data_IF_148986007695
#
_entry.id   IF_148986007695
#
_cell.length_a   1.000
_cell.length_b   1.000
_cell.length_c   1.000
_cell.angle_alpha   90.00
_cell.angle_beta   90.00
_cell.angle_gamma   90.00
#
_symmetry.space_group_name_H-M   'P 1'
#
loop_
_entity.id
_entity.type
_entity.pdbx_description
1 polymer ?
#
# COMPACT_ATOMS: atom_id res chain seq x y z
N UNK A 1 85.00 33.04 43.96
CA UNK A 1 84.22 31.86 43.52
C UNK A 1 83.00 32.48 43.49
N UNK A 2 82.59 32.45 42.12
CA UNK A 2 80.84 32.61 42.22
C UNK A 2 80.35 31.32 41.27
N UNK A 3 79.55 30.66 42.10
CA UNK A 3 78.62 29.77 41.82
C UNK A 3 77.73 29.87 40.36
N UNK A 4 77.63 29.22 39.15
CA UNK A 4 77.37 29.30 38.66
C UNK A 4 75.39 28.28 38.32
N UNK A 5 74.54 28.28 39.07
CA UNK A 5 73.26 27.54 38.79
C UNK A 5 72.74 27.43 37.74
N UNK A 6 72.49 26.28 36.98
CA UNK A 6 72.17 25.50 35.85
C UNK A 6 70.86 25.97 35.80
N UNK A 7 70.39 26.90 34.92
CA UNK A 7 68.29 27.06 34.83
C UNK A 7 67.55 26.05 33.33
N UNK A 8 67.12 25.21 34.87
CA UNK A 8 66.34 24.12 34.20
C UNK A 8 65.20 24.37 33.36
N UNK A 9 65.21 24.81 31.85
CA UNK A 9 64.23 25.17 31.24
C UNK A 9 63.09 23.85 30.58
N UNK A 10 62.00 23.84 30.94
CA UNK A 10 60.59 22.98 31.46
C UNK A 10 59.83 23.36 29.93
N UNK A 11 60.34 22.17 28.81
CA UNK A 11 59.16 22.29 27.71
C UNK A 11 57.85 21.71 28.00
N UNK A 12 56.94 22.40 27.74
CA UNK A 12 55.73 22.43 27.95
C UNK A 12 55.00 21.71 26.89
N UNK A 13 55.35 20.58 26.60
CA UNK A 13 54.89 19.34 25.10
C UNK A 13 53.17 20.14 25.44
N UNK A 14 52.71 20.76 24.38
CA UNK A 14 51.20 20.84 23.85
C UNK A 14 50.90 19.66 22.98
N UNK A 15 50.26 18.88 23.75
CA UNK A 15 49.43 17.55 23.35
C UNK A 15 48.13 18.32 22.76
N UNK A 16 48.17 18.86 21.30
CA UNK A 16 46.97 19.15 20.48
C UNK A 16 46.73 17.35 20.84
N UNK A 17 45.20 17.48 21.53
CA UNK A 17 44.46 16.23 21.20
C UNK A 17 43.49 16.81 20.06
N UNK A 18 43.69 16.19 19.14
CA UNK A 18 42.72 16.11 18.11
C UNK A 18 41.34 15.36 18.49
N UNK A 19 40.44 15.86 18.71
CA UNK A 19 39.07 15.27 18.70
C UNK A 19 38.41 14.84 18.00
N UNK A 20 38.64 13.61 17.14
CA UNK A 20 37.89 13.05 16.37
C UNK A 20 36.50 13.14 16.30
N UNK A 21 36.26 13.79 15.48
CA UNK A 21 34.87 14.13 15.03
C UNK A 21 34.05 13.07 14.86
N UNK A 22 32.92 12.69 15.69
CA UNK A 22 32.17 11.17 15.48
C UNK A 22 31.62 11.57 14.64
N UNK A 23 31.50 10.13 13.54
CA UNK A 23 30.62 10.45 12.02
C UNK A 23 29.25 10.96 12.83
N UNK A 24 28.70 11.39 11.98
CA UNK A 24 27.09 11.39 12.33
C UNK A 24 26.21 10.10 12.96
N UNK A 25 24.97 10.50 13.93
CA UNK A 25 24.34 9.20 14.35
C UNK A 25 23.60 8.85 12.58
N UNK A 26 23.73 7.54 12.74
CA UNK A 26 22.24 7.20 11.66
C UNK A 26 21.00 7.90 12.25
N UNK A 27 20.14 8.58 11.13
CA UNK A 27 18.67 9.18 11.43
C UNK A 27 17.65 7.97 11.17
N UNK A 28 16.95 7.44 12.53
CA UNK A 28 16.27 6.73 12.97
C UNK A 28 14.57 7.55 12.57
N UNK A 29 14.28 8.33 11.91
CA UNK A 29 13.41 8.85 11.46
C UNK A 29 12.55 8.20 10.15
N UNK A 30 12.00 7.53 10.22
CA UNK A 30 11.29 7.11 8.63
C UNK A 30 10.66 7.70 7.75
N UNK A 31 11.84 7.37 6.67
CA UNK A 31 10.94 8.56 5.56
C UNK A 31 9.75 8.95 4.81
N UNK A 32 9.35 10.23 4.84
CA UNK A 32 8.46 10.88 5.01
C UNK A 32 7.09 9.19 4.15
N UNK A 33 7.00 8.42 2.99
CA UNK A 33 6.40 8.18 2.56
C UNK A 33 5.16 8.63 1.27
N UNK A 34 5.91 9.46 1.10
CA UNK A 34 4.73 10.62 -0.11
C UNK A 34 5.45 10.52 -1.36
N UNK A 35 4.59 10.48 -2.14
CA UNK A 35 4.82 11.00 -3.57
C UNK A 35 3.88 11.55 -4.16
N UNK A 36 3.53 12.66 -4.86
CA UNK A 36 2.28 13.40 -5.77
C UNK A 36 2.90 13.88 -7.58
N UNK A 37 1.71 13.71 -7.93
CA UNK A 37 1.49 13.95 -9.26
C UNK A 37 -0.04 14.36 -9.40
N UNK A 38 -0.03 15.04 -10.80
CA UNK A 38 -1.15 15.94 -11.31
C UNK A 38 -1.62 14.60 -11.87
N UNK A 39 -2.67 14.17 -12.22
CA UNK A 39 -3.48 13.53 -13.02
C UNK A 39 -4.84 14.66 -13.65
N UNK A 40 -4.15 15.34 -14.75
CA UNK A 40 -5.39 16.38 -15.30
C UNK A 40 -5.42 17.23 -13.97
N UNK A 41 -6.68 17.63 -13.49
CA UNK A 41 -6.69 18.45 -12.73
C UNK A 41 -7.12 18.10 -10.94
N UNK A 42 -6.72 16.64 -10.94
CA UNK A 42 -6.53 15.90 -9.13
C UNK A 42 -5.37 15.85 -9.06
N UNK A 43 -5.12 15.87 -7.71
CA UNK A 43 -3.36 15.96 -7.53
C UNK A 43 -3.80 14.51 -6.52
N UNK A 44 -3.44 13.86 -7.44
CA UNK A 44 -2.92 12.02 -6.29
C UNK A 44 -1.76 11.95 -5.39
N UNK A 45 -1.96 11.37 -4.69
CA UNK A 45 -1.07 11.62 -3.20
C UNK A 45 -0.64 9.94 -2.97
N UNK A 46 0.31 9.21 -3.21
CA UNK A 46 0.65 8.31 -3.04
C UNK A 46 1.25 8.47 -1.41
N UNK A 47 0.64 7.37 -0.37
CA UNK A 47 0.97 7.56 1.19
C UNK A 47 1.10 6.17 1.46
N UNK A 48 2.69 5.99 1.61
CA UNK A 48 3.05 4.28 2.12
C UNK A 48 2.11 4.67 3.89
N UNK A 49 1.82 3.25 4.19
CA UNK A 49 1.32 2.93 5.21
C UNK A 49 2.45 1.93 6.20
N UNK A 50 4.13 2.06 5.06
CA UNK A 50 4.76 0.92 5.29
C UNK A 50 4.99 -0.50 4.82
N UNK A 51 5.66 -1.55 5.06
CA UNK A 51 6.01 -2.58 4.69
C UNK A 51 5.13 -3.90 5.37
N UNK A 52 5.45 -5.33 4.64
CA UNK A 52 5.23 -6.20 5.62
C UNK A 52 6.02 -7.36 4.98
N UNK A 53 6.41 -8.24 5.57
CA UNK A 53 7.67 -9.14 5.11
C UNK A 53 6.39 -10.87 4.68
N UNK A 54 6.52 -10.69 3.78
CA UNK A 54 5.46 -11.89 3.56
C UNK A 54 6.35 -13.23 2.31
N UNK A 55 5.91 -14.89 3.42
CA UNK A 55 6.70 -15.66 2.18
C UNK A 55 6.06 -15.79 0.67
N UNK A 56 6.98 -15.45 -0.37
CA UNK A 56 6.04 -15.71 -1.88
C UNK A 56 6.23 -17.12 -1.65
N UNK A 57 7.34 -17.66 -1.55
CA UNK A 57 7.04 -18.88 -2.22
C UNK A 57 6.29 -20.34 -1.50
N UNK A 58 5.33 -19.54 -0.06
CA UNK A 58 4.66 -20.39 0.14
C UNK A 58 2.85 -19.62 0.02
N UNK A 59 3.11 -18.24 -0.63
CA UNK A 59 1.85 -17.94 -1.06
C UNK A 59 1.56 -17.38 -2.38
N UNK A 60 2.43 -17.84 -3.73
CA UNK A 60 1.83 -17.80 -5.07
C UNK A 60 2.12 -19.31 -5.50
N UNK A 61 0.89 -19.00 -6.10
CA UNK A 61 0.23 -20.52 -6.74
C UNK A 61 0.16 -20.52 -8.23
N UNK A 62 -0.06 -21.27 -9.17
CA UNK A 62 -0.66 -21.37 -10.27
C UNK A 62 0.72 -21.23 -11.22
N UNK A 63 1.91 -21.42 -10.51
CA UNK A 63 3.54 -20.82 -11.03
C UNK A 63 4.59 -22.03 -10.43
N UNK A 64 5.13 -22.39 -11.30
CA UNK A 64 6.01 -23.30 -11.37
C UNK A 64 7.25 -23.24 -10.50
N UNK A 65 7.46 -23.96 -9.74
CA UNK A 65 8.50 -23.29 -8.48
C UNK A 65 10.18 -23.28 -8.94
N UNK A 66 10.70 -23.31 -10.12
CA UNK A 66 11.79 -23.07 -11.13
C UNK A 66 11.44 -22.13 -11.11
N UNK A 67 10.16 -21.55 -11.77
CA UNK A 67 10.08 -20.00 -12.62
C UNK A 67 9.98 -19.10 -11.57
N UNK A 68 9.13 -19.11 -10.41
CA UNK A 68 9.15 -18.63 -9.02
C UNK A 68 10.39 -18.19 -8.66
N UNK A 69 11.45 -19.07 -8.27
CA UNK A 69 12.72 -19.00 -8.10
C UNK A 69 13.76 -17.82 -9.12
N UNK A 70 13.55 -18.52 -10.27
CA UNK A 70 14.04 -17.66 -11.60
C UNK A 70 13.03 -16.00 -11.33
N UNK A 71 12.19 -15.33 -11.01
CA UNK A 71 11.60 -14.16 -10.97
C UNK A 71 12.49 -13.77 -9.94
N UNK A 72 12.36 -14.73 -8.54
CA UNK A 72 12.77 -13.38 -7.64
C UNK A 72 14.25 -13.29 -7.67
N UNK A 73 14.87 -14.09 -8.06
CA UNK A 73 16.18 -14.11 -8.28
C UNK A 73 16.66 -13.10 -9.03
N UNK A 74 15.82 -12.63 -10.89
CA UNK A 74 16.61 -11.91 -11.88
C UNK A 74 15.73 -10.32 -10.83
N UNK A 75 14.95 -10.10 -10.02
CA UNK A 75 14.74 -9.09 -9.07
C UNK A 75 15.63 -8.57 -7.85
N UNK A 76 16.42 -9.79 -7.63
CA UNK A 76 17.41 -9.69 -6.52
C UNK A 76 16.27 -9.88 -5.15
N UNK A 77 15.26 -10.44 -5.33
CA UNK A 77 14.14 -10.57 -4.19
C UNK A 77 15.09 -11.99 -3.77
N UNK A 78 14.73 -12.37 -2.34
CA UNK A 78 14.60 -13.09 -1.92
C UNK A 78 12.62 -14.20 -1.46
N UNK A 79 12.46 -15.62 -1.19
CA UNK A 79 11.56 -15.95 -0.81
C UNK A 79 10.50 -15.29 0.31
N UNK A 80 11.26 -14.82 1.34
CA UNK A 80 10.66 -13.63 2.13
C UNK A 80 11.01 -12.39 2.12
N UNK A 81 9.71 -11.88 1.26
CA UNK A 81 9.98 -10.64 0.57
C UNK A 81 8.99 -9.55 1.01
N UNK A 82 9.98 -8.02 1.48
CA UNK A 82 9.38 -7.28 2.07
C UNK A 82 8.37 -6.35 0.81
N UNK A 83 7.53 -6.33 1.27
CA UNK A 83 5.96 -6.10 0.69
C UNK A 83 5.27 -4.63 1.20
N UNK A 84 5.24 -3.61 0.23
CA UNK A 84 4.50 -1.93 0.25
C UNK A 84 3.11 -1.95 0.66
N UNK A 85 2.67 -2.00 1.27
CA UNK A 85 1.76 -1.31 1.82
C UNK A 85 1.41 0.31 1.07
N UNK A 86 0.52 0.06 0.19
CA UNK A 86 0.33 1.87 -0.79
C UNK A 86 -1.45 2.19 -0.49
N UNK A 87 -1.12 3.40 0.33
CA UNK A 87 -2.41 3.72 0.33
C UNK A 87 -3.06 5.20 -1.15
N UNK A 88 -3.65 5.68 -1.23
CA UNK A 88 -4.16 6.61 -2.58
C UNK A 88 -4.80 7.98 -1.89
N UNK A 89 -4.43 9.13 -1.89
CA UNK A 89 -5.34 10.47 -2.01
C UNK A 89 -5.34 10.94 -2.73
N UNK A 90 -6.62 11.57 -3.32
CA UNK A 90 -7.26 12.16 -4.25
C UNK A 90 -7.46 13.43 -4.18
N UNK A 91 -7.06 14.55 -4.27
CA UNK A 91 -7.80 15.64 -4.26
C UNK A 91 -8.12 16.25 -5.45
N UNK A 92 -9.65 16.38 -5.47
CA UNK A 92 -10.10 16.43 -7.00
C UNK A 92 -10.86 18.25 -7.01
N UNK A 93 -9.55 18.53 -5.39
CA UNK A 93 -10.07 20.51 -5.99
C UNK A 93 -11.76 20.77 -4.66
N UNK A 94 -12.35 19.51 -4.76
CA UNK A 94 -13.73 19.77 -4.08
C UNK A 94 -13.60 18.78 -3.12
N UNK A 95 -13.58 17.99 -3.18
CA UNK A 95 -13.47 16.70 -2.16
C UNK A 95 -11.84 15.87 -1.51
N UNK A 96 -11.17 15.36 -0.54
CA UNK A 96 -10.32 14.99 -0.31
C UNK A 96 -11.07 13.15 0.20
N UNK A 97 -10.66 12.22 -1.38
CA UNK A 97 -11.09 10.59 -1.35
C UNK A 97 -9.75 10.16 -0.79
N UNK A 98 -9.58 9.12 0.22
CA UNK A 98 -8.66 8.16 0.25
C UNK A 98 -8.98 6.89 -0.40
N UNK A 99 -8.46 6.15 -0.69
CA UNK A 99 -8.30 4.93 -1.34
C UNK A 99 -7.84 4.08 -0.41
N UNK A 100 -8.73 3.03 0.43
CA UNK A 100 -7.88 2.29 1.59
C UNK A 100 -7.21 3.18 2.60
N UNK A 101 -7.15 2.73 3.85
CA UNK A 101 -6.34 3.32 4.99
C UNK A 101 -5.32 2.44 5.49
N UNK A 102 -4.64 1.14 5.36
CA UNK A 102 -3.67 0.63 5.53
C UNK A 102 -4.16 0.12 6.64
N UNK A 103 -2.77 -1.03 7.40
CA UNK A 103 -2.74 -1.78 8.51
C UNK A 103 -3.36 -1.57 9.63
N UNK A 104 -3.14 0.24 10.17
CA UNK A 104 -3.57 0.39 11.24
C UNK A 104 -2.82 -0.36 12.51
N UNK A 105 -3.27 -1.15 13.45
CA UNK A 105 -2.80 -1.73 14.34
C UNK A 105 -2.95 -3.84 14.17
N UNK A 106 -3.24 -3.91 13.42
CA UNK A 106 -3.99 -5.10 13.13
C UNK A 106 -2.72 -6.13 12.59
N UNK A 107 -1.64 -5.32 12.35
CA UNK A 107 -1.34 -6.90 11.65
C UNK A 107 -0.07 -7.05 13.14
N UNK A 108 0.05 -6.47 14.48
CA UNK A 108 0.74 -6.58 15.47
C UNK A 108 2.40 -6.89 15.40
N UNK A 109 3.30 -7.57 16.20
CA UNK A 109 4.63 -7.78 16.06
C UNK A 109 4.75 -9.44 16.37
N UNK A 110 6.04 -9.60 14.92
CA UNK A 110 6.80 -8.72 14.51
C UNK A 110 6.06 -8.33 12.91
N UNK A 111 5.20 -8.98 12.10
CA UNK A 111 4.79 -8.89 11.26
C UNK A 111 4.45 -6.88 10.75
N UNK A 112 3.65 -6.34 11.89
CA UNK A 112 3.31 -5.14 11.94
C UNK A 112 4.55 -4.00 11.98
N UNK A 113 5.58 -4.47 12.38
CA UNK A 113 6.62 -3.81 13.11
C UNK A 113 7.09 -2.51 11.89
N UNK A 114 6.48 -2.80 10.76
CA UNK A 114 6.74 -1.89 9.72
C UNK A 114 5.43 -1.09 8.92
N UNK A 115 4.46 -1.57 9.55
CA UNK A 115 3.19 -0.84 9.23
C UNK A 115 2.34 -0.30 9.53
N UNK A 116 0.96 0.26 9.81
CA UNK A 116 0.55 1.14 10.50
C UNK A 116 1.04 2.71 10.67
N UNK A 117 1.44 2.99 9.66
CA UNK A 117 1.78 4.67 8.95
C UNK A 117 1.22 5.78 8.29
N UNK A 118 -0.20 4.76 7.66
CA UNK A 118 -1.00 5.64 6.99
C UNK A 118 -0.63 7.44 7.69
N UNK A 119 -1.64 7.43 9.19
CA UNK A 119 -1.76 8.39 9.42
C UNK A 119 -0.78 9.21 9.27
N UNK A 120 0.16 9.13 10.16
CA UNK A 120 1.65 9.35 9.82
C UNK A 120 1.64 10.28 8.31
N UNK A 121 1.86 9.31 7.51
CA UNK A 121 1.79 9.69 6.13
C UNK A 121 1.13 10.73 5.80
N UNK A 122 -0.06 10.71 5.77
CA UNK A 122 -1.00 11.33 6.09
C UNK A 122 -0.67 13.31 6.21
N UNK A 123 -0.52 13.13 7.26
CA UNK A 123 -0.10 14.18 7.87
C UNK A 123 1.35 14.98 7.61
N UNK A 124 2.22 14.30 6.92
CA UNK A 124 3.02 14.76 6.48
C UNK A 124 2.63 14.96 5.17
N UNK A 125 1.95 14.47 4.46
CA UNK A 125 1.46 14.99 3.20
C UNK A 125 0.64 16.47 3.16
N UNK A 126 0.72 16.98 4.79
CA UNK A 126 -0.20 17.74 4.71
C UNK A 126 -1.55 18.31 5.25
N UNK A 127 -2.53 16.59 5.10
CA UNK A 127 -3.62 16.76 5.52
C UNK A 127 -4.04 16.06 6.84
N UNK A 128 -5.11 16.93 7.56
CA UNK A 128 -5.39 15.66 9.09
C UNK A 128 -6.81 14.71 8.33
N UNK A 129 -6.68 13.64 9.29
CA UNK A 129 -7.53 12.92 8.74
C UNK A 129 -9.19 13.60 8.80
N UNK A 130 -9.44 14.26 9.32
CA UNK A 130 -10.66 15.18 9.74
C UNK A 130 -11.11 16.08 8.23
N UNK A 131 -10.31 15.98 7.44
CA UNK A 131 -10.42 16.83 6.39
C UNK A 131 -11.03 15.90 4.86
N UNK A 132 -10.85 14.10 5.35
CA UNK A 132 -11.09 13.14 4.38
C UNK A 132 -12.53 13.35 4.28
N UNK A 133 -13.26 13.50 3.44
CA UNK A 133 -14.41 13.30 2.89
C UNK A 133 -15.23 11.77 2.58
N UNK A 134 -14.48 10.90 2.14
CA UNK A 134 -14.71 10.03 1.35
C UNK A 134 -13.45 8.67 2.29
N UNK A 135 -13.80 7.45 1.85
CA UNK A 135 -13.18 6.87 2.15
C UNK A 135 -13.53 5.11 1.42
N UNK A 136 -13.06 5.09 0.06
CA UNK A 136 -13.44 4.03 -0.78
C UNK A 136 -12.48 2.67 -0.64
N UNK A 137 -13.28 1.91 0.01
CA UNK A 137 -12.15 0.02 0.19
C UNK A 137 -12.18 -0.62 -1.02
N UNK A 138 -10.96 -0.52 -1.49
CA UNK A 138 -10.90 -1.78 -3.00
C UNK A 138 -11.22 -3.39 -2.32
N UNK A 139 -11.11 -3.31 -0.95
CA UNK A 139 -11.95 -4.88 -0.24
C UNK A 139 -11.94 -4.09 1.02
N UNK A 140 -12.20 -5.89 1.80
CA UNK A 140 -11.90 -5.42 3.39
C UNK A 140 -11.05 -7.03 3.72
N UNK A 141 -10.10 -6.45 3.55
CA UNK A 141 -8.33 -6.86 4.01
C UNK A 141 -7.94 -6.03 5.10
N UNK A 142 -6.96 -6.71 6.18
CA UNK A 142 -6.28 -6.13 6.93
C UNK A 142 -5.56 -4.81 7.04
N UNK A 143 -5.14 -5.01 6.11
CA UNK A 143 -4.45 -4.10 4.92
C UNK A 143 -5.02 -2.76 4.42
N UNK A 144 -5.89 -2.99 4.37
CA UNK A 144 -6.39 -1.85 3.17
C UNK A 144 -7.65 -1.83 4.22
N UNK A 145 -8.32 -1.97 5.37
CA UNK A 145 -9.15 -1.27 6.18
C UNK A 145 -8.69 -1.29 7.70
N UNK A 146 -7.55 -1.49 8.13
CA UNK A 146 -7.00 -1.60 9.52
C UNK A 146 -6.88 -0.05 9.86
N UNK A 147 -6.77 0.81 8.79
CA UNK A 147 -6.72 2.21 9.69
C UNK A 147 -8.13 2.68 9.75
N UNK A 148 -9.06 2.15 9.35
CA UNK A 148 -10.23 3.30 10.08
C UNK A 148 -10.64 3.28 10.73
N UNK A 149 -10.45 2.44 11.83
CA UNK A 149 -10.97 2.55 13.31
C UNK A 149 -9.72 2.37 14.20
N UNK A 150 -9.44 2.74 15.29
CA UNK A 150 -8.72 2.13 16.75
C UNK A 150 -9.60 2.37 18.25
N UNK A 151 -9.19 1.58 18.93
CA UNK A 151 -10.10 1.60 19.87
C UNK A 151 -11.87 1.39 19.78
N UNK A 152 -12.64 1.31 18.98
CA UNK A 152 -13.54 1.43 18.83
C UNK A 152 -13.97 3.03 18.43
N UNK A 153 -12.81 4.04 18.03
CA UNK A 153 -13.30 4.86 17.41
C UNK A 153 -13.06 5.08 16.01
N UNK A 154 -13.52 6.23 15.19
CA UNK A 154 -13.55 5.99 13.68
C UNK A 154 -11.96 7.25 13.17
N UNK A 155 -11.29 6.85 13.26
CA UNK A 155 -10.17 7.88 12.52
C UNK A 155 -9.88 8.96 11.24
N UNK A 156 -11.12 8.46 10.52
CA UNK A 156 -11.61 9.56 9.56
C UNK A 156 -13.34 10.11 10.13
N UNK A 157 -13.31 10.95 10.82
CA UNK A 157 -14.98 11.40 11.81
C UNK A 157 -15.78 11.80 10.92
N UNK A 158 -15.01 12.35 9.75
CA UNK A 158 -16.43 12.98 8.55
C UNK A 158 -16.70 12.08 7.26
N UNK A 159 -15.41 11.24 7.18
CA UNK A 159 -15.99 10.23 6.03
C UNK A 159 -17.15 9.59 5.99
N UNK A 160 -17.49 9.54 4.78
CA UNK A 160 -18.09 8.22 4.64
C UNK A 160 -17.32 7.14 3.84
N UNK A 161 -17.65 5.84 3.98
CA UNK A 161 -16.44 4.50 4.11
C UNK A 161 -17.85 3.87 2.74
N UNK A 162 -17.31 3.64 1.65
CA UNK A 162 -17.58 3.04 0.45
C UNK A 162 -16.86 2.13 -0.06
N UNK A 163 -17.65 0.41 0.17
CA UNK A 163 -17.33 -0.84 -0.42
C UNK A 163 -17.83 -1.32 -1.05
N UNK A 164 -18.03 -2.05 -1.99
CA UNK A 164 -18.59 -2.95 -2.57
C UNK A 164 -19.30 -4.26 -1.92
N UNK A 165 -20.81 -4.45 -1.75
CA UNK A 165 -21.80 -4.60 -1.33
C UNK A 165 -21.70 -6.31 -1.19
N UNK A 166 -20.79 -7.13 -1.48
CA UNK A 166 -20.51 -7.88 -2.02
C UNK A 166 -19.64 -8.47 -0.63
N UNK A 167 -18.76 -7.64 -0.27
CA UNK A 167 -17.68 -7.11 0.29
C UNK A 167 -18.38 -7.11 1.70
N UNK A 168 -18.96 -6.08 2.06
CA UNK A 168 -19.53 -5.51 3.58
C UNK A 168 -20.41 -7.17 3.89
N UNK A 169 -21.62 -7.71 2.43
CA UNK A 169 -22.39 -8.59 3.20
C UNK A 169 -21.22 -9.61 3.45
N UNK A 170 -20.30 -10.10 2.58
CA UNK A 170 -19.40 -11.25 3.28
C UNK A 170 -18.80 -11.00 4.49
N UNK A 171 -18.16 -9.85 5.12
CA UNK A 171 -17.17 -9.86 6.19
C UNK A 171 -18.31 -9.75 7.22
N UNK A 172 -19.24 -8.81 7.27
CA UNK A 172 -19.70 -8.40 8.62
C UNK A 172 -20.90 -9.62 8.53
N UNK A 173 -20.86 -10.77 8.10
CA UNK A 173 -22.06 -11.78 8.25
C UNK A 173 -21.38 -12.47 9.10
N UNK A 174 -22.00 -12.72 10.40
CA UNK A 174 -21.76 -14.00 11.55
C UNK A 174 -21.63 -15.25 10.75
N UNK A 175 -22.64 -15.61 9.63
CA UNK A 175 -22.76 -16.99 9.63
C UNK A 175 -21.77 -17.07 8.83
N UNK A 176 -21.18 -16.63 7.75
CA UNK A 176 -20.08 -16.78 7.03
C UNK A 176 -18.91 -16.83 8.06
N UNK A 177 -18.62 -16.16 9.53
CA UNK A 177 -17.74 -15.95 9.94
C UNK A 177 -17.41 -17.52 10.73
N UNK A 178 -19.07 -18.31 10.98
CA UNK A 178 -19.15 -18.94 11.49
C UNK A 178 -18.58 -20.55 10.73
N UNK A 179 -19.46 -20.30 9.61
CA UNK A 179 -18.72 -21.33 8.47
C UNK A 179 -17.40 -21.66 8.28
N UNK A 180 -16.73 -19.96 8.06
CA UNK A 180 -15.36 -20.30 7.80
C UNK A 180 -14.60 -20.91 8.38
N UNK A 181 -13.24 -21.41 7.99
CA UNK A 181 -12.23 -22.22 8.85
C UNK A 181 -11.66 -21.37 9.76
N UNK A 182 -11.15 -22.73 10.77
CA UNK A 182 -10.56 -21.49 11.93
C UNK A 182 -9.56 -20.57 11.94
N UNK A 183 -8.62 -20.82 11.07
CA UNK A 183 -7.53 -19.88 10.48
C UNK A 183 -8.03 -19.02 10.00
N UNK A 184 -9.23 -18.48 9.22
CA UNK A 184 -9.76 -17.10 8.50
C UNK A 184 -10.37 -16.61 9.68
N UNK A 185 -10.77 -16.94 10.17
CA UNK A 185 -12.22 -16.09 11.31
C UNK A 185 -11.64 -15.29 12.14
N UNK A 186 -10.14 -14.86 11.92
CA UNK A 186 -10.16 -13.85 12.60
C UNK A 186 -10.17 -12.57 11.77
N UNK A 187 -9.97 -12.73 10.18
CA UNK A 187 -9.79 -11.43 9.73
C UNK A 187 -11.70 -11.05 9.29
N UNK A 188 -12.53 -11.95 9.83
CA UNK A 188 -14.05 -11.35 10.17
C UNK A 188 -14.06 -10.32 11.45
N UNK A 189 -13.33 -10.64 12.27
CA UNK A 189 -13.51 -10.15 13.73
C UNK A 189 -12.73 -8.91 13.37
N UNK A 190 -11.72 -8.32 12.51
CA UNK A 190 -10.95 -7.84 11.72
C UNK A 190 -11.92 -6.56 11.42
N UNK A 191 -12.35 -7.25 10.57
CA UNK A 191 -13.60 -6.59 9.60
C UNK A 191 -14.48 -6.08 10.59
N UNK A 192 -14.86 -6.51 10.90
CA UNK A 192 -16.36 -5.93 12.12
C UNK A 192 -15.34 -5.23 13.03
N UNK A 193 -14.85 -5.03 13.81
CA UNK A 193 -13.80 -4.03 14.27
C UNK A 193 -13.53 -2.68 13.49
N UNK A 194 -13.12 -2.85 12.47
CA UNK A 194 -12.57 -1.83 12.20
C UNK A 194 -13.80 -0.70 11.67
N UNK A 195 -14.95 -1.65 10.65
CA UNK A 195 -16.62 -1.14 10.30
C UNK A 195 -17.44 -0.98 11.14
N UNK A 196 -17.66 -1.49 12.41
CA UNK A 196 -18.56 -0.94 13.20
C UNK A 196 -18.45 0.47 13.69
N UNK A 197 -18.23 1.17 13.73
CA UNK A 197 -18.04 2.24 14.21
C UNK A 197 -18.50 3.70 13.20
N UNK A 198 -18.27 2.89 12.08
CA UNK A 198 -19.06 3.99 10.60
C UNK A 198 -20.26 3.47 10.62
N UNK A 199 -20.66 1.85 10.58
CA UNK A 199 -22.24 1.11 10.90
C UNK A 199 -22.74 1.85 11.73
N UNK A 200 -22.48 1.41 12.76
CA UNK A 200 -23.04 2.93 13.95
C UNK A 200 -23.21 3.98 13.86
N UNK A 201 -22.42 4.65 13.14
CA UNK A 201 -22.55 6.09 12.96
C UNK A 201 -23.94 6.30 11.54
N UNK A 202 -23.80 5.49 11.08
CA UNK A 202 -24.66 5.80 9.24
C UNK A 202 -23.92 5.86 8.44
N UNK A 203 -22.70 5.88 8.27
CA UNK A 203 -21.66 6.74 7.43
C UNK A 203 -20.84 4.87 6.67
N UNK A 204 -21.23 4.34 6.59
CA UNK A 204 -20.74 2.76 6.06
C UNK A 204 -21.81 2.56 4.66
N UNK A 205 -21.81 3.24 3.33
CA UNK A 205 -21.97 2.98 2.48
C UNK A 205 -21.55 1.56 1.32
N UNK A 206 -22.81 0.87 1.22
CA UNK A 206 -22.22 -0.28 0.51
C UNK A 206 -22.55 -0.10 -0.81
N UNK A 207 -22.09 -0.06 -2.00
CA UNK A 207 -22.40 0.18 -3.82
C UNK A 207 -22.46 -1.13 -4.09
N UNK A 208 -23.12 -1.10 -5.32
CA UNK A 208 -23.03 -2.10 -6.60
C UNK A 208 -22.00 -1.42 -7.48
N UNK A 209 -21.33 -2.65 -8.21
CA UNK A 209 -19.94 -2.27 -9.25
C UNK A 209 -20.58 -1.16 -10.05
N UNK A 210 -19.65 -1.11 -11.18
CA UNK A 210 -19.84 0.41 -11.59
C UNK A 210 -20.40 1.46 -11.24
N UNK A 211 -20.39 1.56 -10.21
CA UNK A 211 -20.68 3.26 -9.90
C UNK A 211 -20.09 4.26 -9.36
N UNK A 212 -20.16 4.75 -9.98
CA UNK A 212 -19.52 6.32 -10.09
C UNK A 212 -19.35 7.09 -8.73
N UNK A 213 -18.65 7.04 -7.36
CA UNK A 213 -18.91 7.21 -6.47
C UNK A 213 -18.75 8.50 -5.89
N UNK A 214 -17.65 9.58 -6.88
CA UNK A 214 -17.18 10.57 -6.54
C UNK A 214 -17.04 11.16 -8.09
N UNK A 215 -17.76 12.55 -8.28
CA UNK A 215 -17.29 12.80 -10.19
C UNK A 215 -15.66 12.81 -10.37
N UNK A 216 -15.85 11.52 -11.37
CA UNK A 216 -14.65 11.48 -11.82
C UNK A 216 -13.83 10.71 -11.15
N UNK A 217 -14.35 9.60 -10.46
CA UNK A 217 -14.03 8.45 -9.11
C UNK A 217 -14.96 7.11 -9.36
N UNK A 218 -14.29 6.32 -10.54
CA UNK A 218 -15.71 5.36 -10.45
C UNK A 218 -15.42 3.79 -9.93
N UNK A 219 -15.94 3.18 -9.30
CA UNK A 219 -15.87 1.53 -8.79
C UNK A 219 -16.01 0.90 -9.98
N UNK A 220 -15.10 -0.46 -10.01
CA UNK A 220 -15.06 -1.05 -11.01
C UNK A 220 -15.00 -2.39 -10.57
N UNK A 221 -16.00 -3.34 -11.13
CA UNK A 221 -16.07 -4.94 -10.35
C UNK A 221 -14.36 -5.77 -10.62
N UNK A 222 -13.80 -6.09 -9.78
CA UNK A 222 -12.75 -7.11 -10.01
C UNK A 222 -12.60 -8.01 -8.78
N UNK A 223 -14.19 -8.51 -8.63
CA UNK A 223 -14.36 -10.18 -7.91
C UNK A 223 -13.30 -11.15 -8.46
N UNK A 224 -13.05 -11.57 -7.00
CA UNK A 224 -12.27 -12.78 -6.90
C UNK A 224 -11.27 -13.10 -5.75
N UNK A 225 -10.55 -11.67 -5.44
CA UNK A 225 -9.60 -11.78 -4.41
C UNK A 225 -10.37 -11.69 -3.27
N UNK A 226 -11.28 -10.95 -2.99
CA UNK A 226 -12.47 -11.39 -1.79
C UNK A 226 -13.62 -11.14 -3.15
N UNK A 227 -14.94 -11.55 -2.53
CA UNK A 227 -16.45 -11.69 -3.19
C UNK A 227 -16.53 -9.89 -3.69
N UNK A 228 -16.01 -9.16 -3.02
CA UNK A 228 -16.31 -7.69 -3.40
C UNK A 228 -15.28 -6.97 -3.88
N UNK A 229 -14.12 -7.37 -3.89
CA UNK A 229 -13.11 -6.18 -4.89
C UNK A 229 -13.47 -5.89 -5.39
N UNK A 230 -13.10 -4.17 -5.65
CA UNK A 230 -13.58 -3.32 -6.71
C UNK A 230 -11.81 -3.04 -6.92
N UNK A 231 -11.85 -2.15 -8.03
CA UNK A 231 -10.78 -1.26 -8.28
C UNK A 231 -11.47 0.03 -8.36
N UNK A 232 -10.40 1.40 -8.59
CA UNK A 232 -11.22 2.42 -9.01
C UNK A 232 -10.42 2.99 -10.07
N UNK A 233 -11.43 3.50 -10.84
CA UNK A 233 -10.62 4.47 -12.09
C UNK A 233 -11.01 5.81 -12.30
N UNK A 234 -10.26 6.47 -11.62
CA UNK A 234 -9.85 8.04 -11.78
C UNK A 234 -9.40 8.58 -12.59
N UNK A 235 -10.56 9.54 -13.19
CA UNK A 235 -10.17 10.28 -14.54
C UNK A 235 -10.60 11.46 -14.31
N UNK A 236 -9.45 12.12 -14.99
CA UNK A 236 -9.15 14.37 -14.80
C UNK A 236 -8.89 14.90 -16.10
N UNK A 237 -8.98 15.61 -17.03
CA UNK A 237 -8.88 16.21 -17.83
C UNK A 237 -8.27 15.35 -19.32
N UNK A 238 -9.00 14.27 -19.54
CA UNK A 238 -8.38 13.03 -20.21
C UNK A 238 -7.62 12.51 -20.02
N UNK A 239 -6.92 12.27 -18.92
CA UNK A 239 -6.22 10.97 -18.32
C UNK A 239 -6.92 10.43 -17.41
N UNK A 240 -6.16 8.75 -17.37
CA UNK A 240 -6.92 8.01 -16.97
C UNK A 240 -5.97 7.48 -15.24
N UNK A 241 -6.08 7.23 -14.24
CA UNK A 241 -5.27 6.08 -13.47
C UNK A 241 -6.23 5.29 -12.78
N UNK A 242 -5.53 3.81 -12.58
CA UNK A 242 -6.66 2.36 -11.41
C UNK A 242 -5.81 2.21 -10.61
N UNK A 243 -6.97 2.65 -9.48
CA UNK A 243 -6.14 2.22 -8.48
C UNK A 243 -6.46 0.50 -8.14
N UNK A 244 -5.54 -0.40 -8.39
CA UNK A 244 -6.07 -1.86 -8.52
C UNK A 244 -5.91 -2.63 -7.74
N UNK A 245 -5.89 -1.92 -6.57
CA UNK A 245 -6.22 -2.72 -5.13
C UNK A 245 -5.19 -4.05 -4.71
N UNK A 246 -5.64 -5.20 -4.52
CA UNK A 246 -4.90 -6.46 -4.51
C UNK A 246 -4.91 -7.12 -5.77
N UNK A 247 -5.17 -6.86 -7.42
CA UNK A 247 -4.81 -7.25 -8.24
C UNK A 247 -3.62 -7.70 -8.47
N UNK A 248 -2.62 -7.34 -7.62
CA UNK A 248 -1.50 -7.44 -7.77
C UNK A 248 -0.60 -7.48 -6.50
N UNK A 249 0.40 -8.56 -5.93
CA UNK A 249 1.18 -8.37 -5.16
C UNK A 249 2.81 -8.51 -5.24
N UNK A 250 2.61 -9.30 -6.09
CA UNK A 250 4.28 -9.53 -6.07
C UNK A 250 4.68 -9.23 -8.12
N UNK A 251 4.75 -7.87 -7.97
CA UNK A 251 5.26 -7.56 -9.06
C UNK A 251 6.53 -8.29 -9.91
N UNK A 252 7.78 -8.68 -9.27
CA UNK A 252 8.56 -9.01 -9.79
C UNK A 252 8.21 -10.38 -10.43
N UNK A 253 7.20 -11.46 -10.24
CA UNK A 253 6.62 -12.50 -10.37
C UNK A 253 5.22 -12.47 -11.37
N UNK A 254 4.52 -11.32 -11.34
CA UNK A 254 3.03 -11.40 -11.85
C UNK A 254 3.21 -10.60 -12.78
N UNK A 255 3.57 -9.21 -12.85
CA UNK A 255 4.37 -8.98 -14.43
C UNK A 255 4.13 -10.45 -15.20
N UNK A 256 5.61 -11.08 -15.13
CA UNK A 256 6.42 -11.58 -16.01
C UNK A 256 5.30 -12.93 -16.44
N UNK A 257 4.81 -13.66 -15.41
CA UNK A 257 3.58 -14.40 -15.18
C UNK A 257 2.29 -14.22 -14.83
N UNK A 258 1.43 -13.49 -15.57
CA UNK A 258 0.34 -12.73 -15.35
C UNK A 258 -0.76 -13.87 -14.88
N UNK A 259 -0.76 -15.27 -15.14
CA UNK A 259 -1.44 -16.32 -14.26
C UNK A 259 -1.24 -16.71 -13.06
N UNK A 260 -0.14 -16.07 -12.10
CA UNK A 260 0.35 -16.56 -11.05
C UNK A 260 -0.92 -15.98 -10.34
N UNK A 261 -1.30 -16.67 -9.30
CA UNK A 261 -2.73 -16.48 -8.06
C UNK A 261 -1.66 -16.59 -6.59
N UNK A 262 -2.53 -16.19 -6.03
CA UNK A 262 -1.79 -16.22 -4.47
C UNK A 262 -3.19 -16.60 -3.75
N UNK A 263 -2.71 -17.50 -2.15
CA UNK A 263 -3.37 -18.02 -1.51
C UNK A 263 -4.51 -17.10 -0.65
N UNK A 264 -4.31 -15.75 -0.74
CA UNK A 264 -5.71 -14.96 0.05
C UNK A 264 -6.56 -15.06 -1.28
N UNK A 265 -6.57 -15.36 -2.04
CA UNK A 265 -7.63 -15.22 -3.25
C UNK A 265 -8.88 -15.82 -2.99
N UNK A 266 -9.99 -15.56 -3.03
CA UNK A 266 -11.48 -16.36 -2.55
C UNK A 266 -11.70 -17.26 -3.81
N UNK A 267 -11.55 -16.77 -5.11
CA UNK A 267 -11.53 -17.79 -6.16
C UNK A 267 -10.71 -16.77 -6.75
N UNK A 268 -9.89 -17.93 -7.00
CA UNK A 268 -8.26 -17.56 -7.65
C UNK A 268 -8.74 -17.35 -9.02
N UNK A 269 -9.45 -18.43 -9.80
CA UNK A 269 -9.63 -18.31 -11.22
C UNK A 269 -10.49 -17.14 -11.60
N UNK A 270 -10.80 -16.29 -10.67
CA UNK A 270 -11.69 -14.70 -11.39
C UNK A 270 -10.64 -13.83 -10.99
N UNK A 271 -10.27 -13.66 -10.02
CA UNK A 271 -8.66 -12.49 -9.68
C UNK A 271 -7.44 -13.16 -11.04
N UNK A 272 -7.67 -14.13 -11.29
CA UNK A 272 -6.95 -14.00 -12.66
C UNK A 272 -7.13 -14.12 -13.95
N UNK A 273 -8.57 -14.21 -13.99
CA UNK A 273 -9.51 -13.31 -15.12
C UNK A 273 -9.05 -12.09 -15.54
N UNK A 274 -9.34 -11.19 -13.83
CA UNK A 274 -9.65 -9.80 -14.25
C UNK A 274 -8.35 -9.33 -13.99
N UNK A 275 -7.49 -9.82 -13.34
CA UNK A 275 -5.97 -9.33 -13.45
C UNK A 275 -5.35 -9.32 -15.13
N UNK A 276 -5.83 -10.06 -15.74
CA UNK A 276 -5.40 -10.72 -17.39
C UNK A 276 -6.04 -9.80 -18.32
N UNK A 277 -6.97 -9.50 -17.83
CA UNK A 277 -7.86 -8.27 -18.50
C UNK A 277 -7.33 -6.98 -18.30
N UNK A 278 -7.47 -6.50 -17.16
CA UNK A 278 -6.90 -5.56 -16.69
C UNK A 278 -5.80 -4.96 -17.25
N UNK A 279 -4.34 -5.94 -16.94
CA UNK A 279 -2.98 -5.91 -17.27
C UNK A 279 -3.45 -5.50 -18.93
N UNK A 280 -4.24 -6.08 -20.10
CA UNK A 280 -4.22 -5.91 -21.25
C UNK A 280 -4.62 -4.36 -21.49
N UNK A 281 -5.73 -4.54 -20.95
CA UNK A 281 -6.45 -2.94 -20.94
C UNK A 281 -5.73 -1.89 -20.65
N UNK A 282 -4.94 -1.62 -19.38
CA UNK A 282 -4.00 -0.66 -19.38
C UNK A 282 -2.67 -0.46 -20.20
N UNK A 283 -1.99 -1.63 -20.52
CA UNK A 283 -1.06 -1.72 -21.03
C UNK A 283 -1.42 -1.13 -22.60
N UNK A 284 -2.43 -1.85 -22.99
CA UNK A 284 -3.27 -0.94 -24.64
C UNK A 284 -3.14 0.51 -24.42
N UNK A 285 -3.70 0.82 -23.60
CA UNK A 285 -4.44 2.06 -23.60
C UNK A 285 -3.22 2.95 -22.89
N UNK A 286 -2.30 2.45 -21.89
CA UNK A 286 -1.00 3.56 -21.23
C UNK A 286 -1.63 4.16 -20.18
N UNK A 287 -2.59 4.26 -19.66
CA UNK A 287 -3.11 4.20 -18.80
C UNK A 287 -2.11 4.46 -17.75
N UNK A 288 -2.28 5.28 -16.04
CA UNK A 288 -1.69 5.18 -14.89
C UNK A 288 -2.18 4.36 -14.61
N UNK A 289 -1.26 3.41 -13.71
CA UNK A 289 -1.68 2.56 -12.57
C UNK A 289 -0.97 2.24 -11.29
N UNK A 290 -1.94 2.65 -9.98
CA UNK A 290 -1.52 2.35 -8.88
C UNK A 290 -1.92 1.04 -8.24
N UNK A 291 -1.18 0.47 -6.96
CA UNK A 291 -1.49 -0.87 -6.73
C UNK A 291 -0.47 -0.78 -5.30
N UNK A 292 -1.83 -1.62 -4.96
CA UNK A 292 -1.68 -1.41 -2.78
C UNK A 292 0.17 -2.04 -2.50
N UNK A 293 0.16 -2.77 -3.22
CA UNK A 293 1.67 -3.82 -2.84
C UNK A 293 2.61 -4.27 -3.86
N UNK A 294 3.08 -3.31 -4.79
CA UNK A 294 3.89 -2.31 -5.79
C UNK A 294 4.67 -1.74 -4.80
N UNK A 295 5.65 -1.99 -5.11
CA UNK A 295 7.31 -0.91 -4.33
C UNK A 295 7.10 0.43 -4.61
N UNK A 296 6.84 1.16 -3.06
CA UNK A 296 6.38 2.63 -3.43
C UNK A 296 7.10 3.77 -4.34
N UNK A 297 6.42 4.56 -5.14
CA UNK A 297 4.98 4.68 -4.93
C UNK A 297 4.04 3.99 -5.20
N UNK A 298 4.54 2.86 -5.87
CA UNK A 298 3.33 1.76 -6.64
C UNK A 298 2.64 2.37 -7.76
N UNK A 299 3.10 3.81 -8.44
CA UNK A 299 2.73 4.20 -9.45
C UNK A 299 3.44 4.26 -10.73
N UNK A 300 2.94 3.56 -12.64
CA UNK A 300 3.51 3.60 -13.02
C UNK A 300 2.94 3.08 -14.08
N UNK A 301 2.85 2.52 -15.52
CA UNK A 301 2.39 2.09 -16.23
C UNK A 301 2.93 0.56 -16.40
N UNK A 302 2.03 0.12 -17.30
CA UNK A 302 1.63 -1.78 -17.25
C UNK A 302 2.35 -1.26 -19.06
N UNK A 303 3.35 -2.25 -19.68
CA UNK A 303 3.91 -2.12 -21.07
C UNK A 303 3.94 -3.98 -21.11
N UNK A 304 3.56 -4.54 -22.70
CA UNK A 304 3.60 -5.46 -22.76
C UNK A 304 4.95 -5.60 -22.59
N UNK A 305 5.03 -6.94 -22.55
CA UNK A 305 7.10 -7.76 -22.57
C UNK A 305 7.11 -8.34 -24.23
N UNK A 306 7.76 -7.04 -24.75
CA UNK A 306 8.06 -7.78 -26.41
C UNK A 306 9.03 -9.16 -26.57
N UNK A 307 9.80 -9.35 -25.68
CA UNK A 307 10.36 -10.78 -25.84
C UNK A 307 9.71 -12.00 -24.96
N UNK A 308 8.16 -11.78 -24.61
CA UNK A 308 7.32 -13.09 -23.80
C UNK A 308 5.77 -12.71 -23.70
N UNK A 309 5.01 -13.16 -23.05
CA UNK A 309 3.68 -13.17 -23.24
C UNK A 309 3.40 -12.51 -21.66
N UNK A 310 4.06 -11.87 -21.37
CA UNK A 310 4.17 -11.36 -19.79
C UNK A 310 4.05 -9.94 -20.89
N UNK A 311 4.01 -8.99 -19.43
CA UNK A 311 4.33 -7.58 -19.06
C UNK A 311 5.45 -7.16 -18.32
N UNK A 312 6.20 -5.49 -18.22
CA UNK A 312 6.99 -4.86 -17.38
C UNK A 312 6.49 -3.93 -17.17
N UNK A 313 6.62 -3.79 -15.70
CA UNK A 313 5.69 -2.80 -15.02
C UNK A 313 7.47 -1.12 -15.26
N UNK A 314 6.28 0.14 -15.67
CA UNK A 314 7.03 1.85 -15.69
C UNK A 314 7.07 2.02 -14.62
N UNK A 315 7.87 2.22 -13.82
CA UNK A 315 7.72 3.18 -12.93
C UNK A 315 7.61 4.52 -12.82
N UNK A 316 6.53 4.87 -11.70
CA UNK A 316 6.50 6.91 -12.60
C UNK A 316 8.42 7.70 -11.97
N UNK A 317 8.74 8.06 -12.76
CA UNK A 317 9.79 9.15 -12.10
C UNK A 317 9.54 9.70 -10.86
N UNK A 318 10.21 10.41 -10.04
CA UNK A 318 10.19 11.32 -9.09
C UNK A 318 10.26 12.77 -9.59
N UNK A 319 9.17 12.88 -9.20
CA UNK A 319 8.96 14.54 -9.07
C UNK A 319 8.67 15.49 -8.15
N UNK A 320 9.67 16.19 -7.92
CA UNK A 320 9.75 17.61 -6.78
C UNK A 320 8.64 18.75 -6.99
N UNK A 321 7.46 18.13 -7.13
CA UNK A 321 6.89 19.09 -6.41
C UNK A 321 6.71 19.90 -4.68
#
# INVERSE_FOLDING_TARGET
MFAIKPLAALLAGLTLSHAALAAAPFDQTPAPGIYRMMLGQFQVTALSDGTVTIPLDKLLTEIKPAALAASLRAAHLQPMTETSINAFLINTGKQLVLVDTGAGDLFGLPMGAQAGRLQRSLRNAGYAPEQIDAVLLTHIHADHSGGLSHDGQRLFPNAHVYVDRQDSDFWLNRANQASAAEGQRHGFDEAQAMLAPYVAAGKLTPFQGGAEIVPGIRAVVAHGHTPGHSYYAVESGGQKLLLLGDMLHAGAVQFAHPGTTIRFDVDAAMAKAQRAGEMADAAKNGYWVGAAHLSFPGIGHIARDEKGDGYRWLPANYSAW
#
